data_IF_787360669733
#
_entry.id   IF_787360669733
#
_cell.length_a   1.000
_cell.length_b   1.000
_cell.length_c   1.000
_cell.angle_alpha   90.00
_cell.angle_beta   90.00
_cell.angle_gamma   90.00
#
_symmetry.space_group_name_H-M   'P 1'
#
loop_
_entity.id
_entity.type
_entity.pdbx_description
1 polymer ?
#
# COMPACT_ATOMS: atom_id res chain seq x y z
N UNK A 1 8.95 5.53 -7.97
CA UNK A 1 7.94 5.90 -6.82
C UNK A 1 7.87 5.67 -6.04
N UNK A 2 8.29 6.36 -4.89
CA UNK A 2 8.60 5.84 -3.13
C UNK A 2 7.52 6.69 -2.50
N UNK A 3 7.08 7.93 -2.54
CA UNK A 3 6.57 8.75 -1.52
C UNK A 3 4.95 7.64 -0.95
N UNK A 4 4.32 7.44 -2.11
CA UNK A 4 2.77 6.30 -2.24
C UNK A 4 3.25 5.41 -0.85
N UNK A 5 4.35 4.50 -1.47
CA UNK A 5 4.23 3.14 -0.94
C UNK A 5 5.05 3.67 0.89
N UNK A 6 5.71 4.58 1.34
CA UNK A 6 5.87 5.28 2.96
C UNK A 6 4.69 5.64 3.28
N UNK A 7 3.73 6.38 2.60
CA UNK A 7 2.47 6.79 3.21
C UNK A 7 1.53 5.49 3.53
N UNK A 8 1.44 4.56 2.55
CA UNK A 8 0.71 2.82 2.89
C UNK A 8 1.10 2.51 4.48
N UNK A 9 2.71 2.88 4.16
CA UNK A 9 3.67 1.77 5.40
C UNK A 9 3.21 2.32 6.67
N UNK A 10 3.29 3.74 7.03
CA UNK A 10 2.68 4.52 7.90
C UNK A 10 1.22 4.28 8.12
N UNK A 11 0.49 4.41 7.19
CA UNK A 11 -1.08 4.22 7.32
C UNK A 11 -1.08 2.72 7.82
N UNK A 12 -0.67 1.86 7.57
CA UNK A 12 -0.38 0.28 7.96
C UNK A 12 -0.14 0.23 9.35
N UNK A 13 0.89 0.90 9.42
CA UNK A 13 1.72 0.39 11.35
C UNK A 13 0.26 1.56 12.23
N UNK A 14 -0.13 2.29 11.58
CA UNK A 14 -1.46 2.92 12.59
C UNK A 14 -2.60 1.61 12.86
N UNK A 15 -2.94 1.42 11.46
CA UNK A 15 -3.90 0.34 11.59
C UNK A 15 -3.80 -0.68 12.03
N UNK A 16 -2.79 -0.96 12.36
CA UNK A 16 -2.25 -2.30 13.32
C UNK A 16 -2.08 -2.30 14.79
N UNK A 17 -1.78 -1.32 14.61
CA UNK A 17 -1.38 -0.19 16.12
C UNK A 17 -2.93 -0.54 17.15
N UNK A 18 -4.11 0.60 15.97
CA UNK A 18 -5.59 0.87 16.45
C UNK A 18 -5.90 -0.47 16.84
N UNK A 19 -5.82 -2.14 15.97
CA UNK A 19 -6.19 -2.83 16.32
C UNK A 19 -5.65 -3.81 17.26
N UNK A 20 -4.18 -3.27 18.05
CA UNK A 20 -3.65 -4.22 18.96
C UNK A 20 -2.98 -5.40 18.62
N UNK A 21 -2.68 -5.63 16.96
CA UNK A 21 -2.32 -6.27 16.41
C UNK A 21 -0.85 -6.94 15.82
N UNK A 22 0.07 -6.01 16.66
CA UNK A 22 1.38 -5.74 16.36
C UNK A 22 2.24 -6.61 17.09
N UNK A 23 2.04 -7.79 18.14
CA UNK A 23 2.58 -8.60 18.40
C UNK A 23 1.62 -10.18 17.75
N UNK A 24 1.49 -9.75 16.63
CA UNK A 24 1.20 -11.23 15.71
C UNK A 24 1.33 -11.17 14.03
N UNK A 25 2.05 -10.01 14.19
CA UNK A 25 2.05 -9.59 12.56
C UNK A 25 3.58 -10.67 11.90
N UNK A 26 2.85 -10.99 10.66
CA UNK A 26 4.04 -11.84 10.22
C UNK A 26 5.25 -11.49 9.49
N UNK A 27 6.10 -11.98 8.58
CA UNK A 27 6.85 -11.40 7.94
C UNK A 27 6.44 -10.79 7.16
N UNK A 28 5.52 -10.96 5.68
CA UNK A 28 5.53 -9.61 4.93
C UNK A 28 4.75 -8.54 5.35
N UNK A 29 4.27 -8.27 6.27
CA UNK A 29 4.07 -7.07 7.82
C UNK A 29 5.18 -6.47 7.68
N UNK A 30 6.34 -7.12 8.47
CA UNK A 30 7.28 -6.38 8.53
C UNK A 30 7.98 -5.90 7.57
N UNK A 31 8.15 -6.38 6.40
CA UNK A 31 8.89 -5.89 5.01
C UNK A 31 8.61 -5.26 4.62
N UNK A 32 6.91 -5.14 4.36
CA UNK A 32 6.20 -4.05 3.86
C UNK A 32 6.35 -2.79 4.36
N UNK A 33 6.21 -2.85 6.18
CA UNK A 33 6.45 -1.80 6.92
C UNK A 33 7.87 -1.02 7.35
N UNK A 34 8.92 -2.12 6.66
CA UNK A 34 10.12 -1.34 7.24
C UNK A 34 10.32 -0.26 7.49
N UNK A 35 10.02 0.47 5.64
CA UNK A 35 10.08 1.53 5.33
C UNK A 35 9.18 2.67 6.78
N UNK A 36 8.35 2.43 6.84
CA UNK A 36 7.21 3.54 8.20
C UNK A 36 8.22 3.85 9.16
N UNK A 37 9.58 3.36 9.54
CA UNK A 37 10.31 3.49 10.54
C UNK A 37 11.33 4.72 10.45
N UNK A 38 10.93 5.63 9.26
CA UNK A 38 11.72 6.41 8.26
C UNK A 38 11.46 8.07 9.54
N UNK A 39 12.05 8.68 8.92
CA UNK A 39 12.48 10.26 10.03
C UNK A 39 11.44 10.80 9.85
N UNK A 40 10.88 11.69 10.23
CA UNK A 40 9.33 12.36 9.93
C UNK A 40 9.88 13.67 9.61
N UNK A 41 10.99 14.48 9.78
CA UNK A 41 11.01 15.98 9.50
C UNK A 41 11.20 15.56 7.65
N UNK A 42 12.42 14.70 7.69
CA UNK A 42 12.41 14.55 6.27
C UNK A 42 11.41 14.18 5.36
N UNK A 43 10.85 13.41 6.00
CA UNK A 43 9.21 13.01 5.18
C UNK A 43 8.01 13.65 4.89
N UNK A 44 8.18 14.55 6.00
CA UNK A 44 7.03 15.91 5.82
C UNK A 44 7.34 16.67 4.50
N UNK A 45 8.74 16.93 4.86
CA UNK A 45 9.32 17.74 3.57
C UNK A 45 9.08 17.44 3.03
N UNK A 46 9.36 16.26 2.05
CA UNK A 46 9.32 15.65 1.23
C UNK A 46 8.15 15.39 0.19
N UNK A 47 7.33 15.13 1.47
CA UNK A 47 5.69 14.37 0.72
C UNK A 47 5.34 16.18 0.58
N UNK A 48 5.22 17.27 1.26
CA UNK A 48 4.86 18.52 1.71
C UNK A 48 5.69 18.94 -0.37
N UNK A 49 6.73 18.93 -0.33
CA UNK A 49 7.10 19.46 -1.62
C UNK A 49 6.83 18.87 -3.01
N UNK A 50 5.95 17.75 -2.98
CA UNK A 50 5.03 17.28 -3.87
C UNK A 50 3.70 16.73 -3.46
N UNK A 51 3.22 17.54 -2.76
CA UNK A 51 1.59 17.63 -2.23
C UNK A 51 0.71 16.80 -3.25
N UNK A 52 0.64 17.75 -4.40
CA UNK A 52 -0.04 17.62 -5.49
C UNK A 52 0.23 16.25 -6.35
N UNK A 53 1.22 16.37 -6.55
CA UNK A 53 1.93 14.73 -7.51
C UNK A 53 1.46 13.59 -6.42
N UNK A 54 1.69 13.82 -4.94
CA UNK A 54 1.67 12.76 -4.06
C UNK A 54 0.11 12.46 -3.52
N UNK A 55 -0.83 13.13 -3.43
CA UNK A 55 -2.17 13.20 -3.12
C UNK A 55 -3.03 12.79 -4.19
N UNK A 56 -2.98 13.30 -5.35
CA UNK A 56 -3.81 12.65 -6.87
C UNK A 56 -3.39 10.80 -6.70
N UNK A 57 -2.23 10.48 -6.48
CA UNK A 57 -1.66 9.60 -6.66
C UNK A 57 -2.28 8.19 -5.61
N UNK A 58 -2.03 9.16 -4.57
CA UNK A 58 -2.64 8.59 -2.83
C UNK A 58 -4.61 8.45 -3.71
N UNK A 59 -5.06 8.73 -4.06
CA UNK A 59 -6.68 8.95 -4.22
C UNK A 59 -6.98 8.15 -5.69
N UNK A 60 -5.92 7.87 -6.10
CA UNK A 60 -6.16 6.84 -7.11
C UNK A 60 -5.88 5.68 -6.47
N UNK A 61 -4.83 5.15 -5.36
CA UNK A 61 -4.77 4.13 -4.95
C UNK A 61 -5.91 3.99 -4.03
N UNK A 62 -6.08 4.72 -3.26
CA UNK A 62 -7.71 4.76 -2.29
C UNK A 62 -8.86 4.37 -3.43
N UNK A 63 -8.78 4.55 -4.73
CA UNK A 63 -9.98 4.26 -5.61
C UNK A 63 -9.56 1.97 -5.50
N UNK A 64 -8.47 1.71 -6.12
CA UNK A 64 -7.91 0.60 -6.62
C UNK A 64 -8.56 -0.14 -4.70
N UNK A 65 -7.91 0.64 -3.78
CA UNK A 65 -8.55 -0.34 -2.43
C UNK A 65 -10.17 -0.02 -2.17
N UNK A 66 -10.63 0.63 -2.94
CA UNK A 66 -12.45 0.19 -2.60
C UNK A 66 -12.20 -0.86 -3.68
N UNK A 67 -12.12 -0.64 -4.89
CA UNK A 67 -12.11 -1.70 -6.07
C UNK A 67 -12.30 -3.34 -5.39
N UNK A 68 -11.23 -3.61 -4.93
CA UNK A 68 -10.80 -4.72 -4.24
C UNK A 68 -11.34 -5.11 -2.74
N UNK A 69 -11.82 -4.18 -1.92
CA UNK A 69 -13.02 -3.74 -1.25
C UNK A 69 -13.91 -4.70 -1.43
N UNK A 70 -14.53 -4.10 -2.42
CA UNK A 70 -15.69 -4.43 -3.81
C UNK A 70 -15.89 -5.64 -3.64
N UNK A 71 -14.97 -6.14 -4.54
CA UNK A 71 -14.73 -7.15 -4.89
C UNK A 71 -14.67 -8.32 -3.96
N UNK A 72 -14.29 -7.80 -3.19
CA UNK A 72 -13.82 -9.04 -1.58
C UNK A 72 -15.32 -9.18 -1.13
N UNK A 73 -16.33 -8.46 -1.15
CA UNK A 73 -17.50 -8.31 -0.91
C UNK A 73 -18.47 -8.49 -1.77
N UNK A 74 -18.69 -9.19 -2.72
CA UNK A 74 -19.16 -9.64 -4.15
C UNK A 74 -19.19 -11.21 -4.10
N UNK A 75 -17.97 -11.48 -4.71
CA UNK A 75 -17.45 -13.21 -4.93
C UNK A 75 -16.49 -14.10 -4.91
N UNK A 76 -16.02 -14.63 -4.70
CA UNK A 76 -14.12 -15.06 -4.69
C UNK A 76 -14.11 -14.95 -6.19
N UNK A 77 -14.71 -15.24 -7.46
CA UNK A 77 -14.24 -15.00 -8.67
C UNK A 77 -14.08 -13.63 -9.04
N UNK A 78 -14.55 -12.64 -8.77
CA UNK A 78 -14.91 -10.80 -8.75
C UNK A 78 -12.91 -11.05 -8.29
N UNK A 79 -12.88 -11.24 -6.79
CA UNK A 79 -11.73 -10.96 -6.18
C UNK A 79 -10.69 -11.79 -6.95
N UNK A 80 -10.79 -12.79 -7.42
CA UNK A 80 -9.67 -13.65 -8.36
C UNK A 80 -9.01 -12.97 -9.20
N UNK A 81 -10.34 -12.31 -9.96
CA UNK A 81 -10.08 -11.33 -11.22
C UNK A 81 -9.23 -10.27 -10.92
N UNK A 82 -9.98 -9.65 -9.74
CA UNK A 82 -8.65 -8.26 -9.24
C UNK A 82 -7.28 -8.77 -9.06
N UNK A 83 -7.43 -9.86 -8.38
CA UNK A 83 -6.04 -10.29 -7.95
C UNK A 83 -4.98 -10.76 -9.05
N UNK A 84 -5.37 -11.24 -9.98
CA UNK A 84 -4.56 -12.06 -11.16
C UNK A 84 -4.01 -10.95 -12.02
N UNK A 85 -5.08 -10.01 -12.53
CA UNK A 85 -4.47 -8.61 -12.84
C UNK A 85 -3.35 -8.03 -12.48
N UNK A 86 -3.35 -8.04 -11.17
CA UNK A 86 -2.04 -7.09 -10.49
C UNK A 86 -1.09 -8.49 -10.35
N UNK A 87 -1.27 -9.09 -10.10
CA UNK A 87 -0.15 -10.55 -10.07
C UNK A 87 0.51 -10.80 -11.15
N UNK A 88 -0.48 -10.50 -12.64
CA UNK A 88 0.71 -10.44 -13.86
C UNK A 88 1.34 -9.23 -13.88
N UNK A 89 0.95 -8.16 -13.86
CA UNK A 89 1.68 -6.78 -13.61
C UNK A 89 2.89 -6.93 -12.97
N UNK A 90 3.52 -7.58 -11.63
CA UNK A 90 4.26 -7.80 -11.20
C UNK A 90 5.46 -8.92 -11.80
N UNK A 91 4.64 -10.12 -11.94
CA UNK A 91 5.27 -11.50 -12.75
C UNK A 91 6.68 -10.23 -14.03
N UNK A 92 5.34 -9.58 -14.74
CA UNK A 92 5.97 -8.96 -15.69
C UNK A 92 7.36 -8.30 -15.38
N UNK A 93 7.37 -7.53 -14.61
CA UNK A 93 8.67 -6.63 -14.11
C UNK A 93 9.79 -7.45 -13.58
N UNK A 94 9.61 -8.74 -13.09
CA UNK A 94 10.41 -9.52 -13.06
C UNK A 94 11.15 -10.41 -14.18
N UNK A 95 10.56 -10.40 -15.69
CA UNK A 95 10.97 -11.00 -16.59
C UNK A 95 11.76 -9.82 -17.94
N UNK A 96 11.39 -8.93 -17.22
CA UNK A 96 12.05 -7.81 -18.10
C UNK A 96 13.66 -6.91 -17.69
N UNK A 97 14.29 -8.09 -16.16
CA UNK A 97 15.92 -7.97 -15.86
C UNK A 97 16.25 -8.89 -15.46
#
# INVERSE_FOLDING_TARGET
TSHVPHLVAFALMRLADDAGALGHVGGGFRDFTRIAGSDPDVWSQILAANNTAVTRRLDALSERLAELANATREDPQALRAAIAEASRIRRGLDADG
#
